data_IF_348615575041
#
_entry.id   IF_348615575041
#
_cell.length_a   1.000
_cell.length_b   1.000
_cell.length_c   1.000
_cell.angle_alpha   90.00
_cell.angle_beta   90.00
_cell.angle_gamma   90.00
#
_symmetry.space_group_name_H-M   'P 1'
#
loop_
_entity.id
_entity.type
_entity.pdbx_description
1 polymer ?
#
# COMPACT_ATOMS: atom_id res chain seq x y z
N UNK A 1 -0.90 17.77 -17.94
CA UNK A 1 0.74 17.11 -17.99
C UNK A 1 1.94 17.63 -18.35
N UNK A 2 2.39 18.68 -19.06
CA UNK A 2 3.56 18.77 -19.81
C UNK A 2 3.77 20.13 -18.79
N UNK A 3 3.06 20.81 -18.35
CA UNK A 3 3.36 21.82 -17.51
C UNK A 3 4.57 21.25 -16.09
N UNK A 4 3.79 20.28 -15.40
CA UNK A 4 4.92 19.55 -14.54
C UNK A 4 6.15 19.06 -14.98
N UNK A 5 6.08 18.81 -16.00
CA UNK A 5 6.85 18.29 -16.86
C UNK A 5 8.42 19.47 -16.99
N UNK A 6 7.73 20.60 -17.28
CA UNK A 6 8.25 21.52 -18.17
C UNK A 6 9.04 22.64 -16.53
N UNK A 7 8.25 22.52 -15.81
CA UNK A 7 8.62 23.00 -14.10
C UNK A 7 9.69 22.01 -13.45
N UNK A 8 9.83 20.61 -13.37
CA UNK A 8 10.26 19.66 -12.88
C UNK A 8 11.61 20.34 -13.81
N UNK A 9 11.82 19.94 -14.86
CA UNK A 9 13.08 20.46 -15.90
C UNK A 9 13.82 21.98 -15.49
N UNK A 10 13.02 22.51 -15.50
CA UNK A 10 13.29 24.21 -15.22
C UNK A 10 14.00 24.27 -14.05
N UNK A 11 13.35 23.73 -12.86
CA UNK A 11 13.99 23.53 -11.71
C UNK A 11 15.34 22.83 -11.34
N UNK A 12 14.86 21.66 -11.93
CA UNK A 12 16.25 20.83 -12.21
C UNK A 12 17.64 21.89 -12.33
N UNK A 13 17.22 22.49 -14.02
CA UNK A 13 18.36 23.03 -14.49
C UNK A 13 19.11 24.24 -13.58
N UNK A 14 17.58 24.89 -13.21
CA UNK A 14 18.00 26.05 -12.36
C UNK A 14 19.05 25.78 -10.89
N UNK A 15 18.95 24.27 -10.06
CA UNK A 15 19.31 24.18 -9.82
C UNK A 15 21.01 23.54 -9.23
N UNK A 16 21.46 23.10 -10.90
CA UNK A 16 22.76 22.66 -10.99
C UNK A 16 23.42 24.11 -11.44
N UNK A 17 23.01 25.29 -12.08
CA UNK A 17 23.35 26.27 -12.93
C UNK A 17 23.63 27.62 -11.97
N UNK A 18 22.64 27.65 -10.81
CA UNK A 18 23.11 28.08 -9.41
C UNK A 18 23.92 27.78 -8.77
N UNK A 19 24.35 28.38 -7.62
CA UNK A 19 25.30 28.13 -6.47
C UNK A 19 24.57 27.48 -5.26
N UNK A 20 23.59 26.93 -6.10
CA UNK A 20 22.60 25.80 -5.00
C UNK A 20 23.34 24.32 -4.62
N UNK A 21 24.03 23.93 -5.89
CA UNK A 21 25.05 22.76 -5.61
C UNK A 21 26.09 22.94 -4.53
N UNK A 22 26.57 24.12 -4.29
CA UNK A 22 27.48 24.80 -3.15
C UNK A 22 26.79 24.15 -1.41
N UNK A 23 25.55 24.68 -1.51
CA UNK A 23 24.72 24.54 0.03
C UNK A 23 24.40 22.75 -0.39
N UNK A 24 23.73 22.54 -1.39
CA UNK A 24 23.00 21.20 -1.34
C UNK A 24 23.19 20.61 -2.70
N UNK A 25 24.43 19.62 -1.97
CA UNK A 25 24.79 18.57 -2.42
C UNK A 25 24.22 17.73 -3.99
N UNK A 26 23.92 17.66 -5.08
CA UNK A 26 23.65 16.87 -5.80
C UNK A 26 23.13 15.58 -5.68
N UNK A 27 24.16 14.96 -4.93
CA UNK A 27 24.21 13.31 -4.35
C UNK A 27 22.94 13.31 -3.39
N UNK A 28 22.59 14.26 -2.71
CA UNK A 28 21.55 14.10 -1.66
C UNK A 28 20.73 14.44 -2.23
N UNK A 29 20.28 15.51 -3.03
CA UNK A 29 19.03 15.78 -3.92
C UNK A 29 18.10 14.50 -4.12
N UNK A 30 16.71 14.41 -3.23
CA UNK A 30 16.20 12.98 -3.27
C UNK A 30 14.75 13.54 -4.94
N UNK A 31 16.00 13.70 -6.22
CA UNK A 31 14.76 14.12 -7.18
C UNK A 31 13.26 13.20 -7.45
N UNK A 32 13.73 12.00 -6.72
CA UNK A 32 11.97 10.85 -7.02
C UNK A 32 11.07 11.64 -6.01
N UNK A 33 11.35 12.27 -5.13
CA UNK A 33 10.49 12.90 -3.88
C UNK A 33 10.35 14.24 -4.83
N UNK A 34 11.15 15.08 -5.12
CA UNK A 34 10.62 16.47 -5.61
C UNK A 34 9.80 16.04 -7.20
N UNK A 35 10.58 14.81 -7.78
CA UNK A 35 9.29 14.76 -9.11
C UNK A 35 7.88 14.24 -8.56
N UNK A 36 7.60 13.31 -7.32
CA UNK A 36 6.56 13.11 -6.74
C UNK A 36 5.56 14.44 -6.49
N UNK A 37 6.11 15.53 -6.27
CA UNK A 37 5.85 16.78 -5.66
C UNK A 37 4.64 17.34 -7.01
N UNK A 38 5.60 17.16 -8.23
CA UNK A 38 5.34 18.24 -9.31
C UNK A 38 4.58 16.83 -10.06
N UNK A 39 4.03 15.77 -9.55
CA UNK A 39 2.79 14.70 -10.16
C UNK A 39 3.49 14.10 -11.47
N UNK A 40 4.81 13.99 -11.62
CA UNK A 40 5.34 13.36 -12.48
C UNK A 40 5.11 11.56 -11.68
N UNK A 41 4.44 10.72 -12.78
CA UNK A 41 4.56 9.19 -12.62
C UNK A 41 5.32 8.49 -13.73
N UNK A 42 6.01 9.24 -14.12
CA UNK A 42 7.84 8.49 -15.12
C UNK A 42 8.37 10.23 -14.70
N UNK A 43 9.43 9.51 -14.46
CA UNK A 43 10.82 10.71 -14.49
C UNK A 43 10.68 11.15 -15.80
N UNK A 44 11.29 12.42 -16.00
CA UNK A 44 11.76 12.37 -17.72
C UNK A 44 13.21 12.13 -18.00
N UNK A 45 13.79 11.59 -18.88
CA UNK A 45 14.89 11.28 -18.93
C UNK A 45 15.77 12.78 -19.82
N UNK A 46 16.21 13.25 -18.98
CA UNK A 46 17.11 14.25 -18.79
C UNK A 46 18.37 13.94 -18.72
N UNK A 47 19.58 14.50 -19.37
CA UNK A 47 21.25 14.25 -19.08
C UNK A 47 21.23 14.24 -17.58
N UNK A 48 20.85 14.98 -16.70
CA UNK A 48 21.46 15.37 -15.85
C UNK A 48 21.00 13.78 -14.26
N UNK A 49 19.99 13.27 -15.13
CA UNK A 49 19.48 11.74 -14.24
C UNK A 49 20.50 10.68 -14.40
N UNK A 50 21.17 10.48 -15.70
CA UNK A 50 21.20 9.24 -16.27
C UNK A 50 21.94 8.33 -15.52
N UNK A 51 22.90 8.97 -14.74
CA UNK A 51 23.73 7.86 -13.59
C UNK A 51 23.14 7.28 -12.46
N UNK A 52 22.24 8.25 -12.04
CA UNK A 52 21.15 7.51 -11.30
C UNK A 52 20.02 6.71 -11.67
N UNK A 53 19.76 6.87 -12.60
CA UNK A 53 18.99 5.91 -13.31
C UNK A 53 19.15 4.55 -13.56
N UNK A 54 20.73 4.52 -14.07
CA UNK A 54 21.33 3.70 -14.17
C UNK A 54 21.68 2.69 -13.06
N UNK A 55 22.06 3.71 -12.24
CA UNK A 55 22.15 2.96 -10.61
C UNK A 55 21.04 2.23 -9.86
N UNK A 56 19.55 2.77 -10.26
CA UNK A 56 18.35 2.54 -10.25
C UNK A 56 18.00 0.82 -10.72
N UNK A 57 18.30 1.14 -12.24
CA UNK A 57 18.21 -0.06 -12.87
C UNK A 57 19.01 -1.02 -12.53
N UNK A 58 20.20 -1.28 -11.87
CA UNK A 58 20.79 -1.56 -11.74
C UNK A 58 20.52 -2.71 -9.93
N UNK A 59 20.19 -1.59 -9.09
CA UNK A 59 19.50 -1.88 -7.88
C UNK A 59 18.05 -3.14 -8.27
N UNK A 60 17.36 -2.64 -9.49
CA UNK A 60 16.65 -2.72 -9.15
C UNK A 60 16.66 -4.71 -9.99
N UNK A 61 17.30 -4.65 -11.07
CA UNK A 61 18.10 -6.07 -11.46
C UNK A 61 18.89 -6.56 -10.55
N UNK A 62 19.23 -6.20 -9.67
CA UNK A 62 19.82 -7.29 -8.59
C UNK A 62 19.00 -7.82 -7.59
N UNK A 63 17.90 -6.57 -7.72
CA UNK A 63 16.68 -7.25 -6.78
C UNK A 63 15.75 -8.21 -7.15
N UNK A 64 15.20 -8.51 -8.70
CA UNK A 64 14.96 -9.31 -9.70
C UNK A 64 15.80 -10.50 -9.55
N UNK A 65 17.31 -10.30 -9.60
CA UNK A 65 18.04 -11.47 -9.48
C UNK A 65 18.46 -12.19 -8.40
N UNK A 66 18.42 -11.38 -7.34
CA UNK A 66 18.28 -11.91 -5.91
C UNK A 66 16.39 -12.74 -5.73
N UNK A 67 15.96 -12.04 -5.74
CA UNK A 67 14.51 -12.91 -6.10
C UNK A 67 14.16 -13.86 -6.83
N UNK A 68 15.25 -13.90 -7.72
CA UNK A 68 15.02 -15.67 -8.72
C UNK A 68 16.24 -16.88 -8.31
N UNK A 69 17.05 -16.28 -7.74
CA UNK A 69 18.25 -16.69 -6.69
C UNK A 69 17.99 -17.43 -5.23
N UNK A 70 16.47 -16.58 -4.91
CA UNK A 70 15.75 -17.44 -3.63
C UNK A 70 15.17 -18.56 -4.71
N UNK A 71 15.40 -20.34 -4.32
CA UNK A 71 14.68 -21.02 -4.35
C UNK A 71 12.79 -21.10 -3.85
N UNK A 72 12.31 -20.69 -4.67
CA UNK A 72 11.00 -20.94 -4.40
C UNK A 72 10.63 -21.94 -2.81
N UNK A 73 10.59 -21.57 -1.75
CA UNK A 73 10.88 -22.78 -0.97
C UNK A 73 9.18 -23.02 -0.59
N UNK A 74 9.34 -24.07 -1.74
CA UNK A 74 7.45 -24.48 -1.89
C UNK A 74 7.05 -24.52 -0.57
N UNK A 75 5.94 -24.57 -0.35
CA UNK A 75 5.32 -24.44 0.84
C UNK A 75 4.81 -26.06 0.58
N UNK A 76 5.01 -26.73 1.90
CA UNK A 76 4.78 -28.11 1.94
C UNK A 76 3.36 -28.16 2.11
N UNK A 77 2.08 -29.13 1.27
CA UNK A 77 0.89 -29.19 1.78
C UNK A 77 1.04 -30.45 2.23
N UNK A 78 0.71 -30.08 3.83
CA UNK A 78 -0.06 -31.53 4.47
C UNK A 78 -0.72 -31.18 5.42
N UNK A 79 -1.85 -30.95 5.41
CA UNK A 79 -2.29 -31.01 6.66
C UNK A 79 -1.79 -32.11 8.06
N UNK A 80 -1.92 -31.91 9.61
CA UNK A 80 -1.56 -32.41 10.32
C UNK A 80 -0.72 -31.74 11.43
N UNK A 81 -0.55 -30.66 12.44
CA UNK A 81 -0.83 -30.99 13.77
C UNK A 81 -0.19 -29.74 14.47
N UNK A 82 -0.76 -29.97 15.90
CA UNK A 82 -1.23 -28.83 16.78
C UNK A 82 0.29 -28.31 17.48
N UNK A 83 0.04 -27.08 17.58
CA UNK A 83 0.63 -26.30 18.57
C UNK A 83 2.09 -25.99 17.88
N UNK A 84 2.39 -24.29 17.59
CA UNK A 84 3.16 -23.70 18.12
C UNK A 84 2.39 -22.55 16.97
N UNK A 85 1.71 -21.56 17.41
CA UNK A 85 1.17 -20.48 17.02
C UNK A 85 1.67 -19.22 16.76
N UNK A 86 3.28 -18.96 16.72
CA UNK A 86 4.43 -17.56 16.84
C UNK A 86 3.79 -16.57 16.01
N UNK A 87 3.04 -15.67 17.24
CA UNK A 87 1.99 -14.57 16.59
C UNK A 87 3.11 -13.41 15.36
N UNK A 88 2.62 -14.07 13.59
CA UNK A 88 3.43 -12.97 13.17
C UNK A 88 2.51 -11.92 13.19
N UNK A 89 3.31 -10.57 13.39
CA UNK A 89 2.64 -9.55 13.60
C UNK A 89 1.82 -9.13 12.15
N UNK A 90 0.83 -9.14 12.44
CA UNK A 90 -0.03 -8.17 10.84
C UNK A 90 0.41 -6.97 10.53
N UNK A 91 0.72 -6.81 9.55
CA UNK A 91 1.26 -5.55 8.63
C UNK A 91 0.13 -4.85 9.09
N UNK A 92 0.14 -2.92 9.10
CA UNK A 92 -1.07 -2.54 9.44
C UNK A 92 -2.09 -2.00 8.28
N UNK A 93 -1.41 -2.39 7.31
CA UNK A 93 -2.28 -2.65 6.01
C UNK A 93 -3.10 -3.78 5.82
N UNK A 94 -2.85 -5.06 6.50
CA UNK A 94 -3.51 -6.15 6.90
C UNK A 94 -4.46 -6.15 7.62
N UNK A 95 -4.38 -5.55 8.78
CA UNK A 95 -5.02 -5.04 9.62
C UNK A 95 -6.66 -4.39 9.43
N UNK A 96 -6.06 -3.25 8.68
CA UNK A 96 -7.41 -2.73 7.95
C UNK A 96 -8.36 -3.61 6.75
N UNK A 97 -7.60 -4.49 5.73
CA UNK A 97 -8.40 -5.09 5.22
C UNK A 97 -8.88 -6.40 5.72
N UNK A 98 -8.41 -6.83 6.72
CA UNK A 98 -9.06 -7.74 7.41
C UNK A 98 -10.19 -7.21 8.58
N UNK A 99 -10.13 -5.90 9.01
CA UNK A 99 -11.21 -5.21 9.36
C UNK A 99 -12.36 -4.57 8.64
N UNK A 100 -12.03 -4.95 7.22
CA UNK A 100 -13.29 -4.28 6.44
C UNK A 100 -13.69 -5.29 5.97
N UNK A 101 -13.14 -6.42 5.69
CA UNK A 101 -13.93 -7.79 4.98
C UNK A 101 -15.05 -8.03 6.39
N UNK A 102 -14.62 -8.37 7.75
CA UNK A 102 -15.40 -9.07 8.96
C UNK A 102 -16.31 -7.88 9.08
N UNK A 103 -16.33 -6.58 9.03
CA UNK A 103 -17.50 -5.13 8.80
C UNK A 103 -18.32 -5.19 7.44
N UNK A 104 -18.04 -5.68 6.40
CA UNK A 104 -18.94 -6.38 5.61
C UNK A 104 -19.59 -7.59 5.78
N UNK A 105 -19.13 -8.66 6.36
CA UNK A 105 -19.81 -9.70 6.33
C UNK A 105 -20.57 -9.40 7.88
N UNK A 106 -20.40 -8.88 8.98
CA UNK A 106 -21.42 -8.52 9.49
C UNK A 106 -22.66 -7.35 9.36
N UNK A 107 -22.51 -6.60 8.47
CA UNK A 107 -23.18 -6.07 8.09
C UNK A 107 -24.16 -6.81 7.24
N UNK A 108 -23.83 -7.56 6.60
CA UNK A 108 -24.04 -8.60 5.37
C UNK A 108 -25.17 -9.93 6.15
N UNK A 109 -24.80 -10.08 7.52
CA UNK A 109 -25.48 -10.89 8.29
C UNK A 109 -27.30 -9.90 9.32
N UNK A 110 -26.33 -8.45 9.75
CA UNK A 110 -27.53 -7.54 10.04
C UNK A 110 -28.58 -7.53 9.38
N UNK A 111 -27.99 -7.25 8.02
CA UNK A 111 -29.57 -7.09 7.03
C UNK A 111 -29.99 -8.42 6.72
N UNK A 112 -29.07 -9.87 6.45
CA UNK A 112 -30.63 -11.22 6.54
C UNK A 112 -31.00 -11.09 7.71
N UNK A 113 -30.78 -10.94 9.03
CA UNK A 113 -31.73 -10.64 10.29
C UNK A 113 -32.67 -9.63 10.15
N UNK A 114 -32.65 -8.46 9.60
CA UNK A 114 -33.42 -7.02 9.33
C UNK A 114 -34.78 -7.57 8.51
N UNK A 115 -33.99 -8.61 7.42
CA UNK A 115 -34.78 -9.25 6.29
C UNK A 115 -36.41 -10.14 7.01
N UNK A 116 -36.20 -10.83 8.07
CA UNK A 116 -36.09 -11.59 8.98
C UNK A 116 -37.36 -11.11 9.68
N UNK A 117 -36.95 -10.11 10.62
CA UNK A 117 -37.88 -9.11 11.44
C UNK A 117 -38.98 -8.83 10.48
N UNK A 118 -38.68 -7.95 9.44
CA UNK A 118 -39.59 -7.54 8.42
C UNK A 118 -40.69 -8.26 8.11
N UNK A 119 -40.32 -10.16 7.80
CA UNK A 119 -40.99 -10.90 7.33
C UNK A 119 -41.57 -11.62 8.58
N UNK A 120 -41.78 -11.30 9.98
CA UNK A 120 -42.05 -11.55 11.20
C UNK A 120 -41.81 -13.21 11.66
N UNK A 121 -40.89 -12.92 10.66
CA UNK A 121 -39.81 -14.80 11.45
C UNK A 121 -38.91 -14.85 12.49
N UNK A 122 -38.67 -13.46 13.00
CA UNK A 122 -37.56 -13.36 14.28
C UNK A 122 -38.61 -11.87 15.43
N UNK A 123 -38.30 -11.93 16.36
CA UNK A 123 -38.95 -11.21 17.35
C UNK A 123 -37.85 -9.40 17.54
N UNK A 124 -38.25 -8.61 17.59
CA UNK A 124 -37.34 -7.48 18.25
C UNK A 124 -36.28 -7.51 19.01
N UNK A 125 -36.78 -8.17 20.02
CA UNK A 125 -35.94 -8.59 21.31
C UNK A 125 -34.86 -9.48 20.75
N UNK A 126 -34.81 -10.45 19.52
CA UNK A 126 -34.01 -11.61 18.96
C UNK A 126 -33.09 -10.81 18.55
N UNK A 127 -33.85 -10.03 17.39
CA UNK A 127 -32.96 -9.06 16.26
C UNK A 127 -32.02 -8.07 17.50
N UNK A 128 -32.41 -7.52 18.29
CA UNK A 128 -31.45 -7.18 19.18
C UNK A 128 -30.55 -7.70 19.48
N UNK A 129 -30.79 -8.75 20.34
CA UNK A 129 -29.22 -9.79 20.55
C UNK A 129 -28.98 -10.19 19.47
N UNK A 130 -29.04 -10.15 19.02
CA UNK A 130 -28.18 -10.89 17.67
C UNK A 130 -27.37 -10.34 16.93
N UNK A 131 -27.64 -8.46 16.61
CA UNK A 131 -27.34 -7.13 16.45
C UNK A 131 -26.31 -6.88 17.51
N UNK A 132 -26.45 -7.17 18.58
CA UNK A 132 -25.78 -6.48 19.48
C UNK A 132 -26.81 -5.29 20.30
N UNK A 133 -27.45 -4.39 19.50
CA UNK A 133 -28.44 -3.16 19.39
C UNK A 133 -29.38 -3.33 20.46
N UNK A 134 -28.97 -3.73 21.80
CA UNK A 134 -29.73 -4.48 23.02
C UNK A 134 -29.49 -3.43 24.10
N UNK A 135 -28.46 -2.63 24.16
CA UNK A 135 -28.49 -1.39 24.90
C UNK A 135 -29.25 -0.46 24.35
N UNK A 136 -29.49 -0.69 23.40
CA UNK A 136 -30.07 0.53 22.37
C UNK A 136 -31.53 0.81 22.49
N UNK A 137 -32.26 -0.87 22.95
CA UNK A 137 -33.79 -1.23 23.00
C UNK A 137 -34.09 -0.49 24.75
#
# INVERSE_FOLDING_TARGET
MEKGLRAFVSYIHAYKEHHCSYIFRWKELEVGKLAMGYGLLQLPSMSEGKSREKQRKKNLQAKKEAQQQEPKRQKPNKASDAATTVMRKKTAKQRRATQAIEDEDELARDYRLLKKLKKGSIEESEFAKMTGTEELL
#
